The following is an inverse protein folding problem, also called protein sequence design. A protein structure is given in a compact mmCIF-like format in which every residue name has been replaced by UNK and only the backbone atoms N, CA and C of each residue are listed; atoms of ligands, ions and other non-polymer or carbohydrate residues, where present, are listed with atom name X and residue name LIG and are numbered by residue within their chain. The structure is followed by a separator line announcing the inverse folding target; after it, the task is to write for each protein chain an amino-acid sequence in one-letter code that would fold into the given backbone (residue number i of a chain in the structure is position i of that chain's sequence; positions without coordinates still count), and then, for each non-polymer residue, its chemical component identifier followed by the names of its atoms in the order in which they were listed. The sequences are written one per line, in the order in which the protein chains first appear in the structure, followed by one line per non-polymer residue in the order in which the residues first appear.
data_IF_691576237802
#
_entry.id   IF_691576237802
#
_cell.length_a   1.000
_cell.length_b   1.000
_cell.length_c   1.000
_cell.angle_alpha   90.00
_cell.angle_beta   90.00
_cell.angle_gamma   90.00
#
_symmetry.space_group_name_H-M   'P 1'
#
loop_
_entity.id
_entity.type
_entity.pdbx_description
1 polymer ?
#
# COMPACT_ATOMS: atom_id res chain seq x y z
N UNK A 1 14.53 -9.76 -3.16
CA UNK A 1 13.00 -9.26 -3.72
C UNK A 1 13.09 -10.81 -4.38
N UNK A 2 11.38 -11.08 -4.17
CA UNK A 2 11.46 -12.29 -5.50
C UNK A 2 11.04 -12.27 -6.62
N UNK A 3 11.29 -12.97 -7.36
CA UNK A 3 11.41 -12.53 -8.85
C UNK A 3 9.41 -12.71 -9.25
N UNK A 4 9.59 -11.64 -10.23
CA UNK A 4 7.96 -11.76 -10.47
C UNK A 4 7.74 -12.51 -12.07
N UNK A 5 6.42 -13.20 -12.12
CA UNK A 5 6.33 -14.43 -12.70
C UNK A 5 6.70 -14.18 -14.31
N UNK A 6 6.87 -12.73 -14.47
CA UNK A 6 7.42 -12.25 -15.87
C UNK A 6 8.77 -12.41 -16.03
N UNK A 7 8.87 -12.12 -15.04
CA UNK A 7 10.91 -12.34 -15.28
C UNK A 7 11.29 -13.72 -15.44
N UNK A 8 10.48 -14.19 -14.48
CA UNK A 8 10.30 -16.23 -14.11
C UNK A 8 10.50 -16.60 -15.91
N UNK A 9 9.81 -16.21 -16.91
CA UNK A 9 9.01 -16.32 -18.06
C UNK A 9 10.21 -16.29 -18.68
N UNK A 10 10.19 -14.59 -19.18
CA UNK A 10 11.58 -13.56 -19.94
C UNK A 10 12.83 -14.72 -19.57
N UNK A 11 13.15 -15.45 -18.60
CA UNK A 11 14.79 -15.80 -18.28
C UNK A 11 14.71 -17.36 -18.75
N UNK A 12 13.17 -18.21 -18.37
CA UNK A 12 13.42 -19.34 -18.50
C UNK A 12 13.48 -19.99 -19.84
N UNK A 13 12.11 -18.96 -21.00
CA UNK A 13 11.78 -19.56 -22.29
C UNK A 13 12.52 -18.59 -23.44
N UNK A 14 13.27 -16.81 -23.04
CA UNK A 14 14.18 -16.04 -23.66
C UNK A 14 12.31 -15.60 -24.29
N UNK A 15 11.28 -15.56 -24.55
CA UNK A 15 10.34 -15.02 -24.65
C UNK A 15 9.28 -14.13 -24.02
N UNK A 16 9.10 -12.62 -24.31
CA UNK A 16 8.12 -11.86 -24.00
C UNK A 16 6.94 -12.29 -22.95
N UNK A 17 6.65 -11.78 -22.13
CA UNK A 17 5.43 -12.38 -21.64
C UNK A 17 4.26 -12.31 -21.83
N UNK A 18 3.94 -11.37 -23.31
CA UNK A 18 3.00 -11.19 -23.98
C UNK A 18 2.28 -12.73 -24.72
N UNK A 19 3.40 -13.43 -25.33
CA UNK A 19 3.62 -15.14 -25.75
C UNK A 19 3.25 -15.85 -24.79
N UNK A 20 3.29 -15.50 -23.56
CA UNK A 20 2.22 -16.46 -22.19
C UNK A 20 1.14 -16.42 -22.49
N UNK A 21 0.48 -15.18 -23.00
CA UNK A 21 -1.23 -15.21 -22.40
C UNK A 21 -1.57 -15.49 -23.83
N UNK A 22 -0.51 -14.94 -24.93
CA UNK A 22 -1.11 -15.52 -26.63
C UNK A 22 -0.58 -16.93 -26.43
N UNK A 23 -0.38 -17.91 -25.97
CA UNK A 23 -0.18 -19.12 -25.88
C UNK A 23 -0.80 -19.85 -25.19
N UNK A 24 -1.81 -19.01 -24.25
CA UNK A 24 -3.12 -19.80 -23.46
C UNK A 24 -2.16 -20.35 -22.16
N UNK A 25 -1.22 -19.98 -21.88
CA UNK A 25 -0.54 -20.46 -20.82
C UNK A 25 -0.71 -19.73 -19.46
N UNK A 26 -1.28 -18.80 -19.43
CA UNK A 26 -1.82 -17.44 -18.12
C UNK A 26 -3.08 -17.25 -18.93
N UNK A 27 -4.27 -16.92 -17.95
CA UNK A 27 -5.12 -15.82 -18.12
C UNK A 27 -4.88 -14.45 -17.58
N UNK A 28 -4.03 -13.98 -16.81
CA UNK A 28 -3.35 -13.25 -15.87
C UNK A 28 -4.05 -13.65 -14.51
N UNK A 29 -4.58 -14.23 -14.51
CA UNK A 29 -5.16 -14.81 -12.85
C UNK A 29 -3.97 -14.61 -12.24
N UNK A 30 -4.16 -14.24 -10.65
CA UNK A 30 -2.71 -14.37 -9.92
C UNK A 30 -2.47 -15.63 -9.52
N UNK A 31 -3.57 -16.43 -9.66
CA UNK A 31 -3.30 -17.74 -8.99
C UNK A 31 -2.64 -18.78 -10.02
N UNK A 32 -3.33 -18.30 -11.48
CA UNK A 32 -2.37 -19.15 -12.98
C UNK A 32 -1.32 -18.52 -13.29
N UNK A 33 -1.13 -16.98 -12.54
CA UNK A 33 0.54 -16.73 -13.09
C UNK A 33 1.82 -17.27 -11.54
N UNK A 34 0.62 -17.93 -10.39
CA UNK A 34 1.76 -18.61 -9.30
C UNK A 34 2.49 -19.95 -10.18
N UNK A 35 1.18 -21.06 -10.42
CA UNK A 35 0.87 -21.75 -11.07
C UNK A 35 1.74 -21.93 -12.25
N UNK A 36 1.90 -21.16 -13.32
CA UNK A 36 3.06 -21.00 -14.10
C UNK A 36 4.15 -20.75 -13.54
N UNK A 37 4.56 -19.89 -12.64
CA UNK A 37 5.90 -20.14 -12.11
C UNK A 37 6.46 -21.00 -11.27
N UNK A 38 5.78 -21.51 -10.64
CA UNK A 38 5.92 -22.98 -10.20
C UNK A 38 6.16 -23.98 -11.13
N UNK A 39 5.58 -24.11 -12.05
CA UNK A 39 6.18 -25.22 -13.32
C UNK A 39 7.19 -24.65 -14.03
N UNK A 40 7.48 -23.49 -14.19
CA UNK A 40 8.82 -23.14 -14.67
C UNK A 40 9.69 -23.29 -14.17
N UNK A 41 9.78 -23.07 -12.99
CA UNK A 41 10.69 -23.43 -11.87
C UNK A 41 10.83 -24.94 -11.17
N UNK A 42 9.90 -25.88 -11.78
CA UNK A 42 10.48 -26.87 -12.05
C UNK A 42 10.87 -27.50 -13.24
N UNK A 43 11.48 -26.84 -14.05
CA UNK A 43 12.03 -27.52 -15.29
C UNK A 43 11.15 -27.72 -16.23
N UNK A 44 9.52 -27.23 -16.22
CA UNK A 44 8.96 -27.46 -17.34
C UNK A 44 9.19 -26.18 -18.40
N UNK A 45 9.78 -26.86 -20.08
CA UNK A 45 9.80 -25.67 -20.49
C UNK A 45 8.54 -25.79 -22.05
N UNK A 46 7.41 -24.61 -21.78
CA UNK A 46 6.55 -24.60 -22.93
C UNK A 46 6.77 -24.73 -24.49
N UNK A 47 7.83 -24.78 -24.60
CA UNK A 47 8.16 -24.16 -26.51
C UNK A 47 9.73 -25.42 -26.21
N UNK A 48 10.17 -25.90 -25.21
CA UNK A 48 10.65 -27.31 -25.72
C UNK A 48 10.16 -27.82 -26.80
N UNK A 49 10.84 -28.04 -28.13
CA UNK A 49 10.64 -29.65 -29.03
C UNK A 49 10.00 -30.25 -28.43
N UNK A 50 9.13 -30.84 -29.00
CA UNK A 50 9.08 -32.00 -28.53
C UNK A 50 10.21 -32.79 -29.27
N UNK A 51 11.08 -33.73 -28.52
CA UNK A 51 11.96 -33.74 -29.34
C UNK A 51 11.17 -35.48 -29.11
N UNK A 52 11.65 -35.38 -30.54
CA UNK A 52 10.62 -36.08 -31.65
C UNK A 52 10.92 -37.95 -31.33
N UNK A 53 9.86 -37.88 -30.66
CA UNK A 53 9.96 -39.70 -30.34
C UNK A 53 10.92 -40.56 -30.94
N UNK A 54 11.64 -40.90 -30.48
CA UNK A 54 13.02 -41.51 -31.24
C UNK A 54 12.29 -42.59 -31.80
N UNK A 55 12.39 -42.81 -33.10
CA UNK A 55 12.01 -44.21 -33.71
C UNK A 55 12.00 -45.25 -32.86
N UNK A 56 11.19 -45.96 -32.52
CA UNK A 56 11.37 -47.09 -31.53
C UNK A 56 12.32 -48.24 -32.56
N UNK A 57 13.36 -48.11 -32.79
CA UNK A 57 14.36 -49.10 -33.11
C UNK A 57 14.23 -50.58 -33.21
N UNK A 58 14.19 -50.62 -34.59
CA UNK A 58 13.76 -52.56 -34.54
C UNK A 58 14.66 -53.12 -33.85
N UNK A 59 14.23 -54.14 -33.19
CA UNK A 59 14.87 -55.13 -32.52
C UNK A 59 16.51 -55.55 -33.29
N UNK A 60 17.22 -55.23 -32.97
CA UNK A 60 18.55 -55.83 -33.53
C UNK A 60 19.23 -56.56 -32.24
N UNK A 61 19.93 -57.81 -32.69
CA UNK A 61 20.23 -58.66 -31.46
C UNK A 61 20.90 -58.25 -30.75
N UNK A 62 20.89 -58.65 -29.15
CA UNK A 62 21.92 -58.12 -28.12
C UNK A 62 23.27 -58.88 -28.48
N UNK A 63 23.61 -57.46 -28.62
CA UNK A 63 25.29 -57.52 -28.18
C UNK A 63 25.74 -56.65 -27.20
N UNK A 64 26.30 -58.19 -25.91
CA UNK A 64 26.24 -58.07 -24.61
C UNK A 64 27.15 -56.66 -24.22
N UNK A 65 26.57 -55.52 -24.56
CA UNK A 65 27.14 -54.37 -23.70
C UNK A 65 28.05 -54.43 -22.02
N UNK A 66 29.20 -54.88 -22.42
CA UNK A 66 29.73 -54.60 -21.07
C UNK A 66 29.48 -53.37 -19.70
N UNK A 67 29.35 -53.85 -18.71
CA UNK A 67 28.64 -53.04 -17.57
C UNK A 67 29.97 -52.21 -17.14
N UNK A 68 29.72 -50.76 -17.52
CA UNK A 68 30.91 -49.74 -16.94
C UNK A 68 30.47 -49.52 -15.53
N UNK A 69 30.80 -49.72 -14.43
CA UNK A 69 30.28 -49.43 -12.50
C UNK A 69 29.87 -47.74 -13.02
N UNK A 70 28.96 -47.74 -12.96
CA UNK A 70 28.52 -46.42 -12.27
C UNK A 70 28.87 -45.64 -11.16
N UNK A 71 29.38 -44.40 -11.59
CA UNK A 71 29.66 -43.86 -10.12
C UNK A 71 28.65 -44.65 -8.96
N UNK A 72 29.39 -44.90 -7.73
CA UNK A 72 28.64 -45.18 -6.71
C UNK A 72 27.82 -44.19 -6.11
N UNK A 73 26.85 -44.48 -5.50
CA UNK A 73 25.91 -43.29 -4.25
C UNK A 73 26.83 -42.78 -3.70
N UNK A 74 26.85 -41.48 -3.39
CA UNK A 74 27.69 -40.66 -2.75
C UNK A 74 27.08 -40.61 -1.35
N UNK A 75 28.16 -41.36 -0.26
CA UNK A 75 27.38 -41.14 0.64
C UNK A 75 26.72 -40.11 1.46
N UNK A 76 25.97 -39.60 1.39
CA UNK A 76 25.14 -38.75 2.12
C UNK A 76 24.96 -38.92 3.69
N UNK A 77 26.27 -38.70 4.08
CA UNK A 77 26.63 -38.73 5.74
C UNK A 77 25.36 -38.22 6.17
N UNK A 78 24.15 -39.32 6.90
CA UNK A 78 23.30 -39.11 8.07
C UNK A 78 22.65 -37.65 8.62
N UNK A 79 24.23 -37.06 8.83
CA UNK A 79 24.47 -35.86 9.63
C UNK A 79 23.87 -34.14 8.95
N UNK A 80 24.27 -34.91 7.97
CA UNK A 80 24.98 -33.04 6.93
C UNK A 80 23.28 -32.80 6.16
N UNK A 81 22.58 -33.80 6.26
CA UNK A 81 21.09 -34.03 5.39
C UNK A 81 20.74 -32.64 6.77
N UNK A 82 20.66 -33.68 8.26
CA UNK A 82 20.02 -33.00 9.23
C UNK A 82 20.21 -31.27 8.98
N UNK A 83 21.69 -30.92 9.51
CA UNK A 83 22.16 -29.79 9.32
C UNK A 83 21.39 -29.12 8.59
N UNK A 84 21.57 -29.26 6.92
CA UNK A 84 20.81 -28.64 6.11
C UNK A 84 19.20 -28.34 6.34
N UNK A 85 18.59 -29.13 7.32
CA UNK A 85 17.27 -28.88 7.78
C UNK A 85 17.00 -28.24 8.33
N UNK A 86 17.99 -27.79 9.43
CA UNK A 86 17.79 -26.93 10.74
C UNK A 86 18.16 -25.50 10.14
N UNK A 87 18.89 -25.29 9.13
CA UNK A 87 19.43 -24.03 8.26
C UNK A 87 18.56 -23.79 7.56
N UNK A 88 17.69 -24.57 7.08
CA UNK A 88 16.23 -23.95 6.33
C UNK A 88 15.09 -23.21 7.16
N UNK A 89 15.24 -24.29 8.34
CA UNK A 89 13.88 -23.98 9.64
C UNK A 89 14.60 -22.62 10.29
N UNK A 90 15.73 -22.21 10.39
CA UNK A 90 16.35 -20.89 10.89
C UNK A 90 15.73 -19.92 9.65
N UNK A 91 16.37 -20.17 8.85
CA UNK A 91 16.21 -18.77 7.73
C UNK A 91 14.29 -18.91 7.46
N UNK A 92 13.79 -19.80 7.45
CA UNK A 92 11.98 -19.63 7.43
C UNK A 92 11.79 -18.79 8.45
N UNK A 93 11.95 -19.33 9.98
CA UNK A 93 11.63 -18.29 11.07
C UNK A 93 12.24 -17.17 11.33
N UNK A 94 13.57 -16.73 10.41
CA UNK A 94 13.79 -15.60 10.31
C UNK A 94 12.93 -14.56 9.41
N UNK A 95 12.68 -15.33 8.05
CA UNK A 95 11.70 -14.74 7.17
C UNK A 95 10.31 -14.19 7.93
N UNK A 96 9.89 -15.06 8.44
CA UNK A 96 8.61 -15.08 9.19
C UNK A 96 8.69 -13.71 10.49
N UNK A 97 9.33 -14.04 10.76
CA UNK A 97 9.93 -12.80 12.34
C UNK A 97 10.31 -11.20 11.41
N UNK A 98 10.93 -11.08 10.16
CA UNK A 98 10.99 -10.05 9.39
C UNK A 98 9.99 -9.28 8.38
N UNK A 99 9.05 -10.29 8.17
CA UNK A 99 7.76 -10.02 8.09
C UNK A 99 6.74 -9.54 8.82
N UNK A 100 6.84 -9.97 10.00
CA UNK A 100 6.23 -9.69 11.20
C UNK A 100 6.45 -8.36 11.62
N UNK A 101 7.59 -7.99 11.59
CA UNK A 101 8.05 -6.64 11.88
C UNK A 101 7.64 -5.46 10.84
N UNK A 102 7.83 -6.17 9.32
CA UNK A 102 7.03 -5.36 8.27
C UNK A 102 5.95 -5.21 8.65
N UNK A 103 5.33 -5.87 8.75
CA UNK A 103 3.76 -5.51 9.15
C UNK A 103 3.06 -4.91 10.15
N UNK A 104 4.20 -4.93 11.25
CA UNK A 104 3.87 -3.62 12.53
C UNK A 104 3.75 -2.81 11.85
N UNK A 105 5.56 -2.36 11.25
CA UNK A 105 5.71 -1.02 11.04
C UNK A 105 5.26 -0.27 9.77
N UNK A 106 4.32 -1.34 8.97
CA UNK A 106 3.20 -0.46 7.42
C UNK A 106 1.87 -0.16 8.75
N UNK A 107 1.54 -1.12 9.37
CA UNK A 107 0.56 -0.94 10.35
C UNK A 107 0.44 0.86 11.21
N UNK A 108 1.66 0.62 11.77
CA UNK A 108 1.77 2.11 12.58
C UNK A 108 2.29 3.60 11.20
N UNK A 109 2.49 3.25 9.94
CA UNK A 109 2.27 4.49 8.99
C UNK A 109 1.17 4.09 8.95
N UNK A 110 0.02 3.53 8.45
CA UNK A 110 -1.37 3.76 7.81
C UNK A 110 -1.73 4.15 8.90
N UNK A 111 -1.74 3.91 10.74
CA UNK A 111 -2.31 4.59 11.39
C UNK A 111 -2.01 6.63 11.42
N UNK A 112 -0.83 6.81 11.47
CA UNK A 112 0.29 8.10 10.77
C UNK A 112 -0.73 8.96 10.01
N UNK A 113 -0.62 8.38 8.68
CA UNK A 113 -1.35 8.81 7.79
C UNK A 113 -2.57 9.31 8.08
N UNK A 114 -3.48 7.69 8.20
CA UNK A 114 -4.99 8.53 8.73
C UNK A 114 -5.50 9.30 9.93
N UNK A 115 -4.05 9.29 10.70
CA UNK A 115 -4.25 10.80 11.85
C UNK A 115 -3.84 11.83 11.26
N UNK A 116 -2.82 11.44 10.44
CA UNK A 116 -2.67 13.34 9.56
C UNK A 116 -3.52 13.61 8.61
N UNK A 117 -4.67 12.52 7.66
CA UNK A 117 -5.74 13.11 7.37
C UNK A 117 -7.06 14.02 7.89
N UNK A 118 -7.26 13.00 8.91
CA UNK A 118 -8.47 13.54 9.55
C UNK A 118 -8.09 14.74 10.13
N UNK A 119 -6.78 15.47 10.70
CA UNK A 119 -5.66 16.34 11.13
C UNK A 119 -6.17 17.67 10.20
N UNK A 120 -5.94 17.29 9.12
CA UNK A 120 -5.79 18.22 7.95
C UNK A 120 -7.37 18.52 7.65
N UNK A 121 -8.49 17.94 8.33
CA UNK A 121 -9.76 18.63 7.41
C UNK A 121 -10.37 19.23 9.17
N UNK A 122 -10.70 20.47 8.70
CA UNK A 122 -11.48 20.59 10.05
C UNK A 122 -12.85 20.77 10.78
N UNK A 123 -13.47 20.03 9.18
CA UNK A 123 -14.92 19.63 9.26
C UNK A 123 -14.91 18.09 10.64
N UNK A 124 -13.64 17.20 10.15
CA UNK A 124 -13.28 16.09 10.35
C UNK A 124 -12.47 15.84 12.31
N UNK A 125 -12.57 17.42 12.53
CA UNK A 125 -12.05 17.36 14.15
C UNK A 125 -12.86 16.61 14.78
N UNK A 126 -13.79 16.26 15.09
CA UNK A 126 -14.40 15.41 15.70
C UNK A 126 -14.31 14.00 16.01
N UNK A 127 -14.07 13.47 14.11
CA UNK A 127 -13.64 11.99 13.92
C UNK A 127 -12.76 12.23 14.71
N UNK A 128 -11.41 12.71 14.40
CA UNK A 128 -10.77 12.61 14.62
C UNK A 128 -9.89 12.56 16.24
N UNK A 129 -10.64 13.22 16.88
CA UNK A 129 -10.95 13.59 18.57
C UNK A 129 -11.77 12.12 19.08
N UNK A 130 -12.35 11.27 18.35
CA UNK A 130 -13.20 10.03 18.72
C UNK A 130 -12.27 9.14 18.22
N UNK A 131 -11.30 8.90 17.14
CA UNK A 131 -10.55 8.08 16.33
C UNK A 131 -9.18 8.09 17.97
N UNK A 132 -9.00 9.28 18.25
CA UNK A 132 -7.59 8.96 19.15
C UNK A 132 -8.34 8.23 20.65
N UNK A 133 -9.98 8.49 20.94
CA UNK A 133 -10.52 7.70 22.22
C UNK A 133 -10.29 6.16 21.44
N UNK A 134 -10.63 5.94 20.11
CA UNK A 134 -10.70 4.18 20.09
C UNK A 134 -9.13 3.86 20.09
N UNK A 135 -8.11 4.52 19.66
CA UNK A 135 -6.77 4.06 20.26
C UNK A 135 -6.37 3.68 21.24
N UNK A 136 -6.62 4.45 22.17
CA UNK A 136 -6.34 4.66 23.61
C UNK A 136 -6.84 3.55 24.29
N UNK A 137 -8.42 2.99 23.79
CA UNK A 137 -8.86 2.12 24.23
C UNK A 137 -8.30 0.77 23.95
N UNK A 138 -7.75 0.89 22.40
CA UNK A 138 -6.94 -0.76 21.99
C UNK A 138 -5.75 -0.48 22.50
N UNK A 139 -5.14 0.23 22.91
CA UNK A 139 -3.92 -0.03 24.12
C UNK A 139 -2.82 0.62 22.95
N UNK A 140 -3.11 1.66 21.81
CA UNK A 140 -2.26 2.34 21.18
C UNK A 140 -2.08 3.90 21.96
N UNK A 141 -0.45 4.11 21.73
CA UNK A 141 -0.79 5.48 22.24
C UNK A 141 -0.79 6.91 21.01
N UNK A 142 -1.74 7.25 20.89
CA UNK A 142 -2.02 8.43 19.76
C UNK A 142 -0.56 9.32 19.79
N UNK A 143 -0.60 10.44 18.87
CA UNK A 143 0.15 11.14 18.89
C UNK A 143 0.50 12.59 19.60
N UNK A 144 -1.20 12.81 19.83
CA UNK A 144 -1.35 13.76 21.18
C UNK A 144 -2.56 13.01 21.80
N UNK A 145 -2.83 13.11 23.46
CA UNK A 145 -3.73 13.02 24.13
C UNK A 145 -5.13 13.39 23.40
N UNK A 146 -6.17 12.74 23.78
CA UNK A 146 -7.57 12.79 23.26
C UNK A 146 -8.48 13.59 24.07
N UNK A 147 -8.92 14.26 23.73
CA UNK A 147 -9.20 15.63 24.55
C UNK A 147 -10.53 15.17 24.92
N UNK A 148 -10.99 16.03 26.07
CA UNK A 148 -12.43 15.63 26.91
C UNK A 148 -13.18 15.98 26.01
N UNK A 149 -14.95 15.56 26.27
CA UNK A 149 -15.81 16.00 25.39
C UNK A 149 -16.48 17.14 25.80
N UNK A 150 -15.80 18.21 26.83
CA UNK A 150 -16.29 19.13 27.68
C UNK A 150 -15.09 20.33 26.33
N UNK A 151 -14.24 20.11 26.46
CA UNK A 151 -13.14 20.98 26.13
C UNK A 151 -13.38 20.70 24.00
N UNK A 152 -14.42 19.32 23.91
CA UNK A 152 -14.37 19.02 21.96
C UNK A 152 -15.68 19.71 22.00
N UNK A 153 -16.49 20.05 22.98
CA UNK A 153 -18.00 20.74 23.04
C UNK A 153 -17.48 22.63 22.68
N UNK A 154 -16.79 22.99 24.05
CA UNK A 154 -16.01 24.32 23.73
C UNK A 154 -15.73 24.64 22.70
N UNK A 155 -14.39 24.25 21.85
CA UNK A 155 -14.07 24.31 20.60
C UNK A 155 -15.03 24.09 19.67
N UNK A 156 -15.85 23.15 19.40
CA UNK A 156 -17.24 23.07 18.28
C UNK A 156 -17.88 24.25 18.78
N UNK A 157 -18.51 25.19 19.87
CA UNK A 157 -19.10 26.33 20.10
C UNK A 157 -18.16 27.43 20.18
N UNK A 158 -16.94 27.55 19.99
CA UNK A 158 -16.31 28.38 19.67
C UNK A 158 -15.83 28.52 18.00
N UNK A 159 -15.99 27.19 17.30
CA UNK A 159 -15.80 26.88 16.05
C UNK A 159 -17.17 27.16 14.80
N UNK A 160 -18.07 27.02 15.54
CA UNK A 160 -19.39 27.35 14.77
C UNK A 160 -20.05 29.15 15.44
N UNK A 161 -19.06 29.67 16.22
CA UNK A 161 -19.81 30.81 16.74
C UNK A 161 -21.37 30.60 17.05
N UNK A 162 -21.65 29.60 17.53
CA UNK A 162 -23.31 29.35 18.20
C UNK A 162 -23.21 30.51 19.43
N UNK A 163 -22.08 30.89 19.67
CA UNK A 163 -22.00 31.54 21.22
C UNK A 163 -22.40 33.21 20.72
N UNK A 164 -23.26 33.85 20.43
CA UNK A 164 -23.93 34.85 19.98
C UNK A 164 -23.53 36.25 19.94
N UNK A 165 -22.93 37.60 19.06
CA UNK A 165 -22.99 38.25 18.83
C UNK A 165 -21.86 39.47 19.29
N UNK A 166 -20.45 39.35 18.70
CA UNK A 166 -19.28 40.08 19.44
C UNK A 166 -19.65 40.93 17.60
N UNK A 167 -19.91 42.36 17.65
CA UNK A 167 -19.93 43.04 16.56
C UNK A 167 -18.27 43.50 16.59
N UNK A 168 -17.77 43.44 15.86
CA UNK A 168 -16.23 44.40 16.73
C UNK A 168 -16.37 46.05 16.68
N UNK A 169 -17.15 46.88 16.71
CA UNK A 169 -17.64 47.70 17.14
C UNK A 169 -18.60 48.63 16.05
N UNK A 170 -18.85 49.78 16.74
CA UNK A 170 -19.89 50.55 15.75
C UNK A 170 -18.68 51.45 14.92
N UNK A 171 -18.44 51.71 13.50
CA UNK A 171 -17.49 52.58 13.11
C UNK A 171 -17.78 53.95 13.15
N UNK A 172 -16.92 54.15 12.62
CA UNK A 172 -16.93 56.13 12.55
C UNK A 172 -18.12 56.87 11.85
N UNK A 173 -18.85 56.14 11.11
CA UNK A 173 -20.20 56.37 10.32
C UNK A 173 -21.63 55.85 11.09
N UNK A 174 -21.14 55.76 12.28
CA UNK A 174 -22.41 55.04 12.92
C UNK A 174 -22.97 53.64 12.63
N UNK A 175 -22.24 52.61 11.74
CA UNK A 175 -22.54 51.60 11.06
C UNK A 175 -22.02 50.12 11.96
N UNK A 176 -22.74 49.51 12.44
CA UNK A 176 -22.18 48.44 12.72
C UNK A 176 -21.12 47.88 11.93
N UNK A 177 -19.87 47.47 12.47
CA UNK A 177 -19.05 46.61 12.05
C UNK A 177 -18.81 45.05 12.32
N UNK A 178 -19.40 44.40 11.01
CA UNK A 178 -18.98 42.74 11.41
C UNK A 178 -17.99 42.79 11.34
N UNK A 179 -17.51 41.46 12.81
CA UNK A 179 -16.42 40.97 12.93
C UNK A 179 -15.82 40.06 11.48
N UNK A 180 -14.98 39.89 11.51
CA UNK A 180 -14.10 38.99 10.15
C UNK A 180 -14.82 37.44 10.59
N UNK A 181 -15.76 36.67 11.76
CA UNK A 181 -16.28 35.72 12.07
C UNK A 181 -17.63 36.01 11.33
N UNK A 182 -18.14 36.93 10.99
CA UNK A 182 -19.73 37.54 10.77
C UNK A 182 -20.12 36.66 9.56
N UNK A 183 -19.35 36.21 8.50
CA UNK A 183 -19.28 36.54 7.14
C UNK A 183 -19.29 34.87 7.36
N UNK A 184 -20.57 34.31 7.15
CA UNK A 184 -20.49 32.77 7.20
C UNK A 184 -20.27 32.35 6.16
N UNK A 185 -19.16 30.95 5.77
CA UNK A 185 -18.87 30.32 4.76
C UNK A 185 -19.81 30.20 3.50
N UNK A 186 -21.09 30.16 4.24
CA UNK A 186 -22.11 30.13 3.14
C UNK A 186 -22.32 31.29 2.52
N UNK A 187 -22.33 32.10 2.96
CA UNK A 187 -21.89 33.78 2.38
C UNK A 187 -21.15 33.87 1.75
N UNK A 188 -20.15 33.16 2.14
CA UNK A 188 -18.57 33.48 0.94
C UNK A 188 -18.64 32.63 -0.19
N UNK A 189 -19.93 31.91 -0.46
CA UNK A 189 -19.98 31.04 -1.61
C UNK A 189 -21.04 31.92 -2.47
N UNK A 190 -21.69 32.82 -2.03
CA UNK A 190 -22.90 33.76 -2.40
C UNK A 190 -22.08 35.16 -3.31
N UNK A 191 -21.08 35.14 -2.81
CA UNK A 191 -20.56 36.01 -3.77
C UNK A 191 -20.19 35.69 -5.17
N UNK A 192 -20.96 36.86 -5.70
CA UNK A 192 -20.48 36.78 -7.35
C UNK A 192 -19.05 36.77 -7.81
N UNK A 193 -18.54 36.01 -8.60
CA UNK A 193 -17.20 36.11 -9.03
C UNK A 193 -16.90 37.59 -9.38
N UNK A 194 -17.79 38.61 -9.78
CA UNK A 194 -17.82 40.03 -9.96
C UNK A 194 -17.11 40.72 -8.50
N UNK A 195 -17.89 40.33 -7.84
CA UNK A 195 -17.79 40.76 -6.32
C UNK A 195 -16.48 40.74 -5.76
N UNK A 196 -16.11 39.34 -6.37
CA UNK A 196 -14.76 38.88 -5.13
C UNK A 196 -13.75 39.86 -6.46
N UNK A 197 -13.80 40.16 -7.48
CA UNK A 197 -12.97 41.04 -8.64
C UNK A 197 -12.95 42.68 -8.18
N UNK A 198 -14.02 43.12 -7.70
CA UNK A 198 -14.01 44.34 -7.40
C UNK A 198 -13.14 44.48 -5.90
N UNK A 199 -13.74 43.95 -4.92
CA UNK A 199 -12.77 43.71 -3.63
C UNK A 199 -11.09 43.25 -4.22
N UNK A 200 -11.27 42.37 -4.89
CA UNK A 200 -9.44 42.17 -5.11
C UNK A 200 -9.10 43.42 -5.83
N UNK A 201 -9.63 44.30 -6.52
CA UNK A 201 -8.70 45.51 -7.05
C UNK A 201 -8.78 46.39 -6.63
N UNK A 202 -9.66 46.38 -5.12
CA UNK A 202 -9.65 47.91 -4.13
C UNK A 202 -8.59 47.21 -3.41
N UNK A 203 -7.80 45.83 -2.81
CA UNK A 203 -6.72 45.43 -1.93
C UNK A 203 -5.77 45.52 -3.23
N UNK A 204 -5.46 45.31 -4.26
CA UNK A 204 -4.31 45.28 -5.50
C UNK A 204 -3.87 46.94 -6.02
N UNK A 205 -5.36 47.56 -5.51
CA UNK A 205 -5.04 49.12 -6.20
C UNK A 205 -4.23 50.16 -5.14
N UNK A 206 -4.04 50.07 -3.92
CA UNK A 206 -3.66 50.34 -2.91
C UNK A 206 -4.61 52.29 -2.98
N UNK A 207 -4.82 51.86 -1.86
CA UNK A 207 -5.87 53.56 -1.72
C UNK A 207 -4.34 54.29 -1.07
N UNK A 208 -3.94 55.21 -2.36
CA UNK A 208 -3.40 56.31 -2.15
C UNK A 208 -3.68 57.30 -1.13
N UNK A 209 -3.20 56.86 -0.09
CA UNK A 209 -2.99 58.12 1.06
C UNK A 209 -1.97 59.00 1.08
#
# INVERSE_FOLDING_TARGET
MAELVYQTWERITGRPWSDAAKGGFTDGSYNANIALQKKLLGGWDPYATAAQAKPKAKPKAKAAAATTPGPGPVPVDPGLAAQQWEALMALQKQIADDNARLLEEAQADARRLQEAQLSANPADFVAYELYKRSLEEQGYAPQTAARSDVEIQELFDVALELNEGISAGTGQFGVDIPSTGSISRSELQAFSPTDIGILSSFLRGGVDT
#
